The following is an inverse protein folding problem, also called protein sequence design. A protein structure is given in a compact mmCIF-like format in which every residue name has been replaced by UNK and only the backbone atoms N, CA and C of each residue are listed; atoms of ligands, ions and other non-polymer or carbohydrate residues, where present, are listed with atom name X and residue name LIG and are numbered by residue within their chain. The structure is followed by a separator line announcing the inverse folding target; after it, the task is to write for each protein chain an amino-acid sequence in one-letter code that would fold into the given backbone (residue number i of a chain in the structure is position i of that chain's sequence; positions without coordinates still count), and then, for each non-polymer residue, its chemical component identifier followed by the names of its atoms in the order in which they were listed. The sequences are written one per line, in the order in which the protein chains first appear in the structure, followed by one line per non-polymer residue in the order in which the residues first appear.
data_IF_653142905686
#
_entry.id   IF_653142905686
#
_cell.length_a   1.000
_cell.length_b   1.000
_cell.length_c   1.000
_cell.angle_alpha   90.00
_cell.angle_beta   90.00
_cell.angle_gamma   90.00
#
_symmetry.space_group_name_H-M   'P 1'
#
loop_
_entity.id
_entity.type
_entity.pdbx_description
1 polymer ?
#
# COMPACT_ATOMS: atom_id res chain seq x y z
N UNK A 1 -16.34 33.84 59.19
CA UNK A 1 -16.54 31.66 58.66
C UNK A 1 -15.98 31.91 57.35
N UNK A 2 -14.81 31.75 56.88
CA UNK A 2 -14.39 32.04 55.33
C UNK A 2 -13.96 30.14 55.05
N UNK A 3 -14.32 29.95 54.06
CA UNK A 3 -14.47 28.45 53.50
C UNK A 3 -13.05 28.84 52.45
N UNK A 4 -11.96 28.01 52.94
CA UNK A 4 -10.91 28.08 51.82
C UNK A 4 -11.10 26.93 50.72
N UNK A 5 -11.10 27.16 49.33
CA UNK A 5 -11.17 26.36 48.39
C UNK A 5 -9.82 25.88 47.79
N UNK A 6 -9.58 24.56 47.87
CA UNK A 6 -8.31 24.30 47.29
C UNK A 6 -8.50 24.47 46.08
N UNK A 7 -7.30 24.11 45.21
CA UNK A 7 -7.49 24.01 43.86
C UNK A 7 -7.13 22.78 43.17
N UNK A 8 -8.18 22.54 42.17
CA UNK A 8 -8.25 21.07 41.63
C UNK A 8 -6.99 20.87 40.94
N UNK A 9 -6.12 20.06 41.11
CA UNK A 9 -4.69 19.95 40.16
C UNK A 9 -5.30 19.41 39.42
N UNK A 10 -5.38 19.67 37.98
CA UNK A 10 -5.49 19.14 36.75
C UNK A 10 -4.49 17.92 36.48
N UNK A 11 -4.90 16.81 36.62
CA UNK A 11 -4.41 15.39 36.25
C UNK A 11 -3.81 15.66 34.63
N UNK A 12 -2.16 15.61 34.63
CA UNK A 12 -1.65 16.39 33.05
C UNK A 12 -2.01 14.71 32.47
N UNK A 13 -3.27 14.75 31.45
CA UNK A 13 -3.34 13.64 30.62
C UNK A 13 -1.94 13.50 29.93
N UNK A 14 -1.29 12.08 29.98
CA UNK A 14 -0.54 11.31 29.62
C UNK A 14 -0.88 11.29 27.85
N UNK A 15 0.90 11.39 26.79
CA UNK A 15 0.56 11.12 25.43
C UNK A 15 -0.38 9.86 25.27
N UNK A 16 -1.50 10.03 24.39
CA UNK A 16 -1.62 8.94 23.91
C UNK A 16 -0.75 7.49 23.71
N UNK A 17 -0.93 6.56 24.30
CA UNK A 17 0.38 5.63 24.00
C UNK A 17 0.32 5.07 22.50
N UNK A 18 1.60 4.68 22.00
CA UNK A 18 1.43 4.04 20.27
C UNK A 18 0.77 2.79 20.68
N UNK A 19 -0.03 2.63 19.81
CA UNK A 19 -0.60 1.53 19.52
C UNK A 19 0.12 0.31 17.95
N UNK A 20 -0.17 -0.54 17.82
CA UNK A 20 0.80 -1.32 17.02
C UNK A 20 0.64 -1.08 15.99
N UNK A 21 -0.54 -0.42 15.54
CA UNK A 21 -0.82 0.46 14.02
C UNK A 21 0.18 1.79 13.84
N UNK A 22 0.14 2.50 15.08
CA UNK A 22 1.17 3.55 14.52
C UNK A 22 2.56 3.55 14.71
N UNK A 23 2.85 2.23 15.40
CA UNK A 23 4.10 1.91 15.38
C UNK A 23 4.57 1.64 14.12
N UNK A 24 3.84 0.58 13.24
CA UNK A 24 4.33 -0.28 12.04
C UNK A 24 4.59 0.73 11.08
N UNK A 25 3.39 1.80 11.30
CA UNK A 25 3.31 3.19 10.42
C UNK A 25 4.55 3.97 10.28
N UNK A 26 4.78 4.27 11.33
CA UNK A 26 5.88 5.00 11.52
C UNK A 26 7.41 3.91 11.34
N UNK A 27 7.29 3.14 11.20
CA UNK A 27 8.94 2.53 11.55
C UNK A 27 8.59 1.93 9.75
N UNK A 28 7.57 2.18 8.94
CA UNK A 28 7.41 1.62 7.50
C UNK A 28 8.10 3.55 7.00
N UNK A 29 7.67 4.37 7.91
CA UNK A 29 8.32 5.70 7.02
C UNK A 29 9.88 5.97 7.31
N UNK A 30 10.16 4.51 8.52
CA UNK A 30 11.58 5.24 8.83
C UNK A 30 12.53 4.48 7.77
N UNK A 31 11.85 3.09 7.40
CA UNK A 31 12.19 1.98 6.47
C UNK A 31 12.33 2.67 4.82
N UNK A 32 11.24 3.52 4.71
CA UNK A 32 11.00 4.38 3.38
C UNK A 32 12.07 5.32 3.37
N UNK A 33 12.51 6.17 3.82
CA UNK A 33 13.49 7.41 4.02
C UNK A 33 14.84 6.63 4.33
N UNK A 34 15.12 5.78 5.08
CA UNK A 34 16.82 5.29 5.36
C UNK A 34 16.92 3.64 4.90
N UNK A 35 15.80 3.30 4.09
CA UNK A 35 16.28 1.84 3.47
C UNK A 35 15.75 0.91 5.19
N UNK A 36 15.72 -0.37 4.24
CA UNK A 36 15.08 -1.32 5.59
C UNK A 36 16.46 -1.75 6.45
N UNK A 37 17.70 -1.98 5.71
CA UNK A 37 18.54 -2.22 6.06
C UNK A 37 19.09 -1.58 6.82
N UNK A 38 19.33 -0.11 6.69
CA UNK A 38 19.65 0.76 7.45
C UNK A 38 19.19 1.22 8.71
N UNK A 39 18.09 0.60 8.82
CA UNK A 39 17.25 1.14 9.84
C UNK A 39 17.54 0.28 10.94
N UNK A 40 17.74 0.67 12.25
CA UNK A 40 17.80 -0.03 13.11
C UNK A 40 16.48 0.23 14.21
N UNK A 41 16.21 -0.58 15.48
CA UNK A 41 15.54 -0.48 15.98
C UNK A 41 15.23 0.50 17.31
N UNK A 42 16.72 1.14 17.17
CA UNK A 42 17.44 2.46 18.06
C UNK A 42 16.82 3.72 17.38
N UNK A 43 16.76 3.63 16.06
CA UNK A 43 16.28 4.65 15.36
C UNK A 43 14.80 4.71 14.86
N UNK A 44 14.23 3.56 14.95
CA UNK A 44 12.84 3.41 15.30
C UNK A 44 12.09 3.55 16.19
N UNK A 45 12.80 3.54 17.61
CA UNK A 45 12.52 3.97 19.32
C UNK A 45 12.68 5.69 18.79
N UNK A 46 13.66 6.21 18.08
CA UNK A 46 14.23 7.65 18.42
C UNK A 46 12.67 8.02 17.30
N UNK A 47 12.43 7.49 16.22
CA UNK A 47 11.11 8.49 15.47
C UNK A 47 10.34 8.47 16.29
N UNK A 48 9.80 7.01 16.79
CA UNK A 48 8.52 7.35 17.75
C UNK A 48 8.64 8.13 19.11
N UNK A 49 9.59 8.55 19.32
CA UNK A 49 10.15 9.15 20.96
C UNK A 49 9.60 8.34 22.17
N UNK A 50 9.98 6.97 21.93
CA UNK A 50 10.43 5.57 23.11
C UNK A 50 11.05 5.34 23.31
N UNK A 51 11.60 4.62 24.20
CA UNK A 51 12.78 3.71 24.66
C UNK A 51 12.41 2.62 23.83
N UNK A 52 13.87 2.17 23.81
CA UNK A 52 14.05 0.80 22.71
C UNK A 52 13.69 -0.33 23.23
N UNK A 53 13.41 -0.48 25.04
CA UNK A 53 12.79 -1.67 25.40
C UNK A 53 11.24 -1.70 25.09
N UNK A 54 10.83 -0.02 25.02
CA UNK A 54 8.97 -0.24 24.53
C UNK A 54 8.57 -0.64 23.26
N UNK A 55 9.70 -0.83 21.71
CA UNK A 55 9.10 -0.46 20.91
C UNK A 55 9.03 -2.63 21.25
N UNK A 56 9.98 -3.05 21.90
CA UNK A 56 9.54 -4.37 21.62
C UNK A 56 8.44 -5.28 22.50
N UNK A 57 8.09 -4.30 23.78
CA UNK A 57 6.60 -4.82 23.91
C UNK A 57 5.79 -4.43 22.75
N UNK A 58 5.59 -3.67 21.61
CA UNK A 58 4.79 -3.54 20.59
C UNK A 58 5.06 -4.95 19.71
N UNK A 59 6.22 -5.22 19.27
CA UNK A 59 6.99 -5.88 18.17
C UNK A 59 8.27 -6.60 18.90
N UNK A 60 8.14 -7.73 18.62
CA UNK A 60 9.64 -8.85 18.51
C UNK A 60 10.66 -8.46 17.86
N UNK A 61 10.57 -8.19 16.28
CA UNK A 61 11.81 -7.67 15.90
C UNK A 61 11.39 -6.74 14.40
N UNK A 62 12.68 -6.20 13.80
CA UNK A 62 12.58 -5.39 12.78
C UNK A 62 11.73 -6.31 11.58
N UNK A 63 12.42 -7.41 11.60
CA UNK A 63 12.09 -8.58 10.59
C UNK A 63 10.27 -8.74 11.15
N UNK A 64 9.70 -8.59 11.90
CA UNK A 64 7.91 -8.76 12.00
C UNK A 64 7.11 -7.11 11.77
N UNK A 65 7.98 -6.39 12.03
CA UNK A 65 7.39 -4.83 11.30
C UNK A 65 7.82 -5.16 9.57
N UNK A 66 8.84 -5.61 8.82
CA UNK A 66 8.80 -5.64 7.72
C UNK A 66 7.40 -6.95 6.87
N UNK A 67 7.08 -7.69 8.26
CA UNK A 67 6.06 -8.64 7.74
C UNK A 67 5.20 -8.39 7.83
N UNK A 68 4.83 -7.59 8.87
CA UNK A 68 3.48 -6.85 8.89
C UNK A 68 2.92 -5.59 8.15
N UNK A 69 4.15 -4.95 7.67
CA UNK A 69 3.78 -4.23 6.35
C UNK A 69 3.75 -4.71 5.00
N UNK A 70 4.60 -5.55 4.89
CA UNK A 70 4.29 -6.42 3.49
C UNK A 70 2.95 -7.25 3.32
N UNK A 71 2.61 -7.48 4.45
CA UNK A 71 0.93 -8.46 4.17
C UNK A 71 0.15 -6.89 4.15
N UNK A 72 0.19 -5.82 5.00
CA UNK A 72 -0.70 -4.82 4.54
C UNK A 72 -0.83 -4.09 3.09
N UNK A 73 0.13 -4.43 2.05
CA UNK A 73 1.10 -3.87 0.99
C UNK A 73 -0.02 -4.65 0.17
N UNK A 74 0.45 -6.18 0.34
CA UNK A 74 0.17 -7.33 -0.63
C UNK A 74 -1.64 -8.10 0.03
N UNK A 75 -1.76 -8.30 1.15
CA UNK A 75 -3.26 -8.28 1.57
C UNK A 75 -4.53 -7.61 0.99
N UNK A 76 -4.05 -6.30 0.64
CA UNK A 76 -5.04 -5.21 0.09
C UNK A 76 -5.36 -5.28 -1.25
N UNK A 77 -3.85 -5.77 -2.21
CA UNK A 77 -4.13 -6.58 -3.49
C UNK A 77 -4.83 -7.85 -3.67
N UNK A 78 -4.15 -8.78 -3.24
CA UNK A 78 -4.66 -9.96 -3.08
C UNK A 78 -6.33 -10.22 -2.79
N UNK A 79 -6.83 -9.41 -1.81
CA UNK A 79 -8.12 -9.00 -0.83
C UNK A 79 -8.81 -8.39 -2.34
N UNK A 80 -8.36 -7.73 -3.15
CA UNK A 80 -9.35 -7.15 -4.90
C UNK A 80 -9.64 -8.07 -5.49
N UNK A 81 -8.79 -9.34 -5.33
CA UNK A 81 -9.50 -10.60 -6.58
C UNK A 81 -10.69 -11.46 -6.15
N UNK A 82 -10.77 -11.29 -4.38
CA UNK A 82 -11.91 -11.69 -3.72
C UNK A 82 -13.04 -11.48 -4.15
N UNK A 83 -12.76 -10.29 -4.64
CA UNK A 83 -14.40 -9.00 -4.34
C UNK A 83 -15.25 -10.11 -5.70
N UNK A 84 -16.48 -9.70 -5.83
CA UNK A 84 -17.31 -9.77 -6.73
C UNK A 84 -17.29 -9.62 -8.28
N UNK A 85 -16.55 -7.83 -8.03
CA UNK A 85 -16.56 -7.02 -9.24
C UNK A 85 -15.21 -7.93 -9.96
N UNK A 86 -13.99 -8.64 -9.45
CA UNK A 86 -12.81 -8.97 -9.99
C UNK A 86 -13.38 -10.50 -10.38
N UNK A 87 -14.62 -11.21 -10.03
CA UNK A 87 -14.68 -12.64 -10.24
C UNK A 87 -15.86 -12.61 -11.57
N UNK A 88 -16.87 -11.72 -11.08
CA UNK A 88 -17.92 -11.49 -12.13
C UNK A 88 -18.16 -10.11 -13.12
N UNK A 89 -18.99 -10.63 -14.26
CA UNK A 89 -18.77 -9.65 -15.36
C UNK A 89 -17.85 -9.72 -16.91
N UNK A 90 -18.24 -8.88 -17.32
CA UNK A 90 -17.23 -9.37 -18.75
C UNK A 90 -15.71 -9.05 -17.97
N UNK A 91 -14.23 -9.79 -19.24
CA UNK A 91 -13.32 -9.35 -18.76
C UNK A 91 -12.77 -8.14 -18.77
N UNK A 92 -13.69 -7.23 -19.52
CA UNK A 92 -12.78 -5.80 -19.36
C UNK A 92 -13.62 -4.72 -17.73
N UNK A 93 -15.29 -5.27 -17.45
CA UNK A 93 -15.38 -4.83 -16.25
C UNK A 93 -14.81 -5.36 -15.01
N UNK A 94 -14.32 -6.66 -15.28
CA UNK A 94 -13.42 -7.16 -14.11
C UNK A 94 -11.89 -6.46 -14.13
N UNK A 95 -10.82 -6.03 -14.92
CA UNK A 95 -10.10 -5.74 -15.22
C UNK A 95 -10.18 -4.01 -15.07
N UNK A 96 -11.29 -3.64 -15.16
CA UNK A 96 -11.81 -1.74 -14.72
C UNK A 96 -11.56 -1.62 -13.33
N UNK A 97 -12.21 -2.84 -12.34
CA UNK A 97 -12.58 -3.06 -10.89
C UNK A 97 -11.33 -3.17 -10.62
N UNK A 98 -10.60 -4.17 -11.00
CA UNK A 98 -9.27 -4.55 -10.19
C UNK A 98 -8.28 -2.81 -10.22
N UNK A 99 -8.06 -2.60 -11.17
CA UNK A 99 -7.60 -1.18 -11.72
C UNK A 99 -7.54 -0.13 -11.29
N UNK A 100 -9.20 0.14 -10.66
CA UNK A 100 -9.68 0.91 -10.04
C UNK A 100 -9.29 0.36 -8.56
N UNK A 101 -9.70 -0.38 -8.12
CA UNK A 101 -9.00 -1.35 -6.69
C UNK A 101 -7.83 -0.98 -6.23
N UNK A 102 -7.13 -1.01 -7.47
CA UNK A 102 -5.35 -0.79 -7.22
C UNK A 102 -5.05 0.40 -7.05
N UNK A 103 -5.61 1.57 -7.68
CA UNK A 103 -5.54 2.77 -7.58
C UNK A 103 -5.61 3.52 -5.92
N UNK A 104 -7.01 2.36 -5.61
CA UNK A 104 -7.78 2.62 -4.22
C UNK A 104 -6.17 2.09 -3.09
N UNK A 105 -6.36 1.12 -3.37
CA UNK A 105 -5.26 0.03 -2.47
C UNK A 105 -3.88 0.86 -2.67
N UNK A 106 -3.34 1.17 -3.44
CA UNK A 106 -2.12 2.53 -3.32
C UNK A 106 -2.49 3.16 -2.59
N UNK A 107 -3.19 4.29 -2.62
CA UNK A 107 -3.42 5.48 -1.93
C UNK A 107 -3.94 5.46 -0.25
N UNK A 108 -4.57 4.49 0.03
CA UNK A 108 -5.09 4.12 1.19
C UNK A 108 -4.37 3.82 2.27
N UNK A 109 -2.96 2.69 1.61
CA UNK A 109 -1.71 1.88 1.93
C UNK A 109 -0.16 2.39 1.50
N UNK A 110 -0.48 3.70 0.80
CA UNK A 110 0.87 4.51 0.42
C UNK A 110 1.96 4.32 1.21
N UNK A 111 2.56 3.99 2.10
CA UNK A 111 3.74 3.82 2.75
C UNK A 111 4.02 2.49 2.77
N UNK A 112 3.16 1.17 2.77
CA UNK A 112 2.78 -0.14 2.77
C UNK A 112 3.39 -0.49 1.02
N UNK A 113 2.68 -0.01 0.27
CA UNK A 113 3.12 -0.11 -1.28
C UNK A 113 4.51 0.43 -1.62
N UNK A 114 5.17 1.69 -1.18
CA UNK A 114 5.51 2.12 -1.35
C UNK A 114 7.21 1.61 -1.12
N UNK A 115 7.38 0.70 0.23
CA UNK A 115 8.14 -0.60 0.54
C UNK A 115 8.12 -1.55 -0.28
N UNK A 116 7.19 -2.19 -0.84
CA UNK A 116 6.73 -2.97 -1.37
C UNK A 116 7.47 -2.55 -2.85
N UNK A 117 6.74 -2.05 -3.03
CA UNK A 117 7.94 -1.47 -4.62
C UNK A 117 9.40 -1.06 -4.76
N UNK A 118 10.34 -0.97 -3.37
CA UNK A 118 11.21 -0.96 -3.25
C UNK A 118 11.95 -2.23 -2.94
N UNK A 119 11.47 -3.01 -2.76
CA UNK A 119 12.16 -4.44 -2.72
C UNK A 119 12.62 -4.82 -3.45
N UNK A 120 14.10 -5.58 -2.68
CA UNK A 120 15.50 -5.74 -4.13
C UNK A 120 15.61 -7.81 -4.03
N UNK A 121 15.01 -8.05 -3.08
CA UNK A 121 14.62 -9.77 -2.47
C UNK A 121 16.29 -10.10 -2.09
N UNK A 122 16.47 -9.39 -1.23
CA UNK A 122 18.09 -9.39 -0.35
C UNK A 122 17.70 -10.36 0.28
N UNK A 123 16.38 -10.91 1.17
CA UNK A 123 16.01 -11.52 2.03
C UNK A 123 15.27 -13.05 1.81
N UNK A 124 14.87 -13.69 2.69
CA UNK A 124 13.78 -14.92 2.45
C UNK A 124 12.31 -14.37 2.00
N UNK A 125 11.86 -13.41 3.17
CA UNK A 125 10.36 -12.61 3.24
C UNK A 125 10.70 -11.66 1.91
N UNK A 126 11.46 -10.86 1.50
CA UNK A 126 11.34 -10.20 0.59
C UNK A 126 11.29 -10.88 -0.59
N UNK A 127 11.76 -11.98 -1.16
CA UNK A 127 11.69 -13.16 -1.75
C UNK A 127 10.51 -13.89 -2.57
N UNK A 128 9.56 -13.90 -0.98
CA UNK A 128 8.23 -14.15 -0.95
C UNK A 128 7.56 -13.55 -1.23
N UNK A 129 7.31 -11.93 -0.55
CA UNK A 129 6.71 -11.14 -0.96
C UNK A 129 6.67 -10.48 -2.55
N UNK A 130 7.63 -10.44 -3.42
CA UNK A 130 7.96 -10.57 -4.65
C UNK A 130 7.12 -11.31 -5.43
N UNK A 131 7.32 -12.83 -5.20
CA UNK A 131 6.63 -14.19 -5.65
C UNK A 131 5.27 -13.51 -5.39
N UNK A 132 4.65 -13.24 -4.51
CA UNK A 132 3.34 -13.40 -4.27
C UNK A 132 2.65 -11.95 -5.29
N UNK A 133 3.79 -11.15 -5.39
CA UNK A 133 3.45 -9.73 -6.21
C UNK A 133 3.18 -10.77 -7.65
N UNK A 134 4.22 -11.32 -7.85
CA UNK A 134 4.30 -11.89 -9.24
C UNK A 134 3.30 -13.00 -9.64
N UNK A 135 2.64 -13.07 -8.80
CA UNK A 135 0.89 -14.67 -8.97
C UNK A 135 0.07 -13.63 -8.42
N UNK A 136 -0.08 -12.33 -8.64
CA UNK A 136 -1.01 -10.76 -8.84
C UNK A 136 -0.66 -10.49 -10.50
N UNK A 137 -0.05 -10.31 -10.48
CA UNK A 137 0.33 -9.85 -11.59
C UNK A 137 -0.17 -10.78 -12.77
N UNK A 138 0.32 -12.48 -12.79
CA UNK A 138 0.02 -13.31 -13.58
C UNK A 138 -1.69 -13.14 -13.73
N UNK A 139 -1.81 -13.24 -12.43
CA UNK A 139 -3.74 -13.55 -12.60
C UNK A 139 -4.36 -12.17 -13.22
N UNK A 140 -3.77 -10.79 -13.36
CA UNK A 140 -4.22 -9.61 -13.71
C UNK A 140 -4.28 -9.98 -15.64
N UNK A 141 -2.78 -10.15 -16.03
CA UNK A 141 -2.43 -10.95 -17.33
C UNK A 141 -3.22 -11.68 -17.78
N UNK A 142 -3.46 -12.75 -16.96
CA UNK A 142 -4.82 -13.88 -17.64
C UNK A 142 -5.84 -13.06 -18.08
N UNK A 143 -6.63 -12.10 -17.48
CA UNK A 143 -7.82 -11.09 -17.41
C UNK A 143 -7.44 -10.50 -18.83
N UNK A 144 -6.37 -10.00 -18.92
CA UNK A 144 -6.16 -9.23 -20.25
C UNK A 144 -6.34 -9.90 -20.96
N UNK A 145 -5.67 -11.44 -20.99
CA UNK A 145 -5.52 -12.41 -21.80
C UNK A 145 -6.78 -12.73 -22.50
N UNK A 146 -8.17 -13.63 -21.91
CA UNK A 146 -9.34 -13.50 -21.79
C UNK A 146 -10.10 -12.27 -22.53
N UNK A 147 -9.82 -10.91 -21.91
CA UNK A 147 -10.93 -9.73 -23.03
C UNK A 147 -9.45 -9.85 -24.83
N UNK A 148 -8.64 -10.18 -24.60
CA UNK A 148 -8.38 -9.77 -25.87
C UNK A 148 -8.81 -11.29 -26.67
N UNK A 149 -9.11 -12.14 -26.08
CA UNK A 149 -9.79 -13.69 -26.53
C UNK A 149 -11.33 -13.10 -27.01
N UNK A 150 -11.67 -12.15 -26.18
CA UNK A 150 -13.19 -12.25 -26.01
C UNK A 150 -13.35 -10.76 -27.51
N UNK A 151 -12.44 -10.31 -27.76
CA UNK A 151 -12.31 -9.64 -29.08
C UNK A 151 -12.92 -7.81 -28.30
N UNK A 152 -12.69 -7.60 -27.07
CA UNK A 152 -13.24 -6.32 -26.48
C UNK A 152 -12.24 -5.67 -25.98
N UNK A 153 -10.47 -6.06 -26.11
CA UNK A 153 -9.31 -5.79 -26.16
C UNK A 153 -8.44 -5.79 -26.89
N UNK A 154 -7.77 -4.77 -27.50
CA UNK A 154 -6.51 -5.26 -28.84
C UNK A 154 -6.06 -6.11 -28.49
N UNK A 155 -5.34 -6.53 -29.28
CA UNK A 155 -4.60 -7.87 -29.29
C UNK A 155 -3.31 -7.33 -30.12
N UNK A 156 -3.15 -6.63 -31.03
CA UNK A 156 -1.65 -6.31 -31.38
C UNK A 156 -0.30 -6.27 -30.08
N UNK A 157 -1.09 -6.17 -29.64
CA UNK A 157 0.19 -5.70 -28.09
C UNK A 157 0.06 -6.66 -26.92
N UNK A 158 1.24 -7.69 -26.98
CA UNK A 158 0.94 -8.92 -25.61
C UNK A 158 0.38 -8.72 -24.05
N UNK A 159 -0.49 -9.26 -24.18
CA UNK A 159 -1.03 -9.29 -22.79
C UNK A 159 0.14 -8.40 -21.53
N UNK A 160 0.91 -9.05 -21.23
CA UNK A 160 1.93 -8.93 -20.23
C UNK A 160 2.91 -7.89 -20.52
N UNK A 161 2.96 -7.29 -21.95
CA UNK A 161 3.40 -5.99 -21.99
C UNK A 161 2.30 -4.85 -21.74
N UNK A 162 1.44 -4.99 -21.68
CA UNK A 162 -0.26 -4.29 -21.31
C UNK A 162 0.08 -4.60 -19.97
N UNK A 163 0.13 -5.61 -19.04
CA UNK A 163 0.02 -5.26 -17.78
C UNK A 163 1.29 -4.43 -17.23
N UNK A 164 2.59 -4.65 -17.69
CA UNK A 164 3.51 -3.89 -17.51
C UNK A 164 3.45 -2.87 -17.60
N UNK A 165 2.95 -2.10 -18.79
CA UNK A 165 2.46 -0.53 -18.58
C UNK A 165 1.54 0.63 -17.61
N UNK A 166 0.42 -0.67 -17.94
CA UNK A 166 -0.63 -0.30 -16.72
C UNK A 166 0.31 0.08 -15.32
N UNK A 167 0.76 -1.42 -14.58
CA UNK A 167 0.97 -1.43 -13.51
C UNK A 167 2.24 -0.47 -13.13
N UNK A 168 3.14 -0.16 -14.21
CA UNK A 168 4.06 1.02 -14.79
C UNK A 168 3.42 2.44 -14.34
N UNK A 169 2.72 3.00 -15.07
CA UNK A 169 1.81 3.96 -14.63
C UNK A 169 1.21 4.19 -13.18
N UNK A 170 0.27 2.96 -12.67
CA UNK A 170 -0.23 3.05 -11.37
C UNK A 170 0.82 3.29 -10.38
N UNK A 171 2.32 1.97 -10.28
CA UNK A 171 3.19 2.31 -9.35
C UNK A 171 3.95 3.68 -9.30
N UNK A 172 3.52 4.52 -10.41
CA UNK A 172 4.26 6.01 -10.04
C UNK A 172 3.78 6.73 -9.37
N UNK A 173 2.37 5.99 -8.90
CA UNK A 173 1.63 7.60 -8.90
C UNK A 173 2.40 7.21 -6.70
N UNK A 174 3.31 6.37 -6.15
CA UNK A 174 3.49 6.59 -5.15
C UNK A 174 5.07 7.64 -5.31
N UNK A 175 5.61 8.06 -6.32
CA UNK A 175 6.24 8.95 -5.91
C UNK A 175 5.77 10.54 -6.30
N UNK A 176 4.71 10.15 -6.80
CA UNK A 176 4.20 12.13 -6.84
C UNK A 176 3.01 12.44 -6.15
N UNK A 177 2.06 11.47 -5.97
CA UNK A 177 0.91 11.59 -5.12
C UNK A 177 1.07 11.89 -3.36
N UNK A 178 0.29 13.04 -3.34
CA UNK A 178 0.21 13.33 -1.71
C UNK A 178 -1.30 13.22 -1.31
N UNK A 179 -1.37 12.21 -0.14
CA UNK A 179 -2.38 12.85 0.52
C UNK A 179 -3.14 14.03 1.05
N UNK A 180 -4.07 14.21 0.89
CA UNK A 180 -5.18 15.22 1.31
C UNK A 180 -4.66 16.59 0.45
N UNK A 181 -4.11 16.05 -0.58
CA UNK A 181 -4.13 17.18 -1.62
C UNK A 181 -5.39 17.05 -2.86
N UNK A 182 -5.58 17.79 -3.94
CA UNK A 182 -6.76 18.34 -4.23
C UNK A 182 -7.13 17.05 -5.49
N UNK A 183 -6.12 16.28 -5.82
CA UNK A 183 -6.54 14.85 -6.25
C UNK A 183 -6.97 14.13 -5.92
N UNK A 184 -8.13 13.60 -5.29
CA UNK A 184 -8.86 12.68 -4.62
C UNK A 184 -8.50 11.29 -5.12
N UNK A 185 -8.54 10.26 -4.27
CA UNK A 185 -8.31 8.41 -4.60
C UNK A 185 -9.69 8.05 -5.81
N UNK A 186 -10.56 8.05 -5.71
CA UNK A 186 -11.58 8.20 -6.51
C UNK A 186 -11.28 8.57 -8.32
N UNK A 187 -10.76 10.20 -8.33
CA UNK A 187 -10.72 10.70 -9.19
C UNK A 187 -9.40 10.10 -9.92
N UNK A 188 -8.40 10.10 -9.16
CA UNK A 188 -7.29 9.55 -9.84
C UNK A 188 -7.57 8.03 -10.13
N UNK A 189 -8.76 7.17 -9.58
CA UNK A 189 -8.59 6.05 -10.18
C UNK A 189 -9.39 6.12 -11.73
N UNK A 190 -10.30 7.25 -11.97
CA UNK A 190 -11.27 7.60 -12.97
C UNK A 190 -10.17 7.93 -13.79
N UNK A 191 -9.09 9.00 -13.57
CA UNK A 191 -8.47 9.01 -14.98
C UNK A 191 -7.06 7.90 -15.60
N UNK A 192 -7.07 7.11 -14.48
CA UNK A 192 -6.20 6.02 -14.86
C UNK A 192 -7.49 5.31 -15.51
N UNK A 193 -8.41 4.58 -15.58
CA UNK A 193 -9.40 3.99 -16.04
C UNK A 193 -9.36 4.44 -17.35
N UNK A 194 -9.89 6.02 -17.45
CA UNK A 194 -10.18 6.78 -18.70
C UNK A 194 -9.02 6.75 -19.71
N UNK A 195 -7.56 7.06 -19.14
CA UNK A 195 -6.09 6.79 -19.93
C UNK A 195 -6.24 5.56 -20.36
N UNK A 196 -6.30 4.41 -19.40
CA UNK A 196 -5.75 2.81 -19.78
C UNK A 196 -6.69 2.74 -20.85
N UNK A 197 -8.15 3.21 -20.69
CA UNK A 197 -9.15 2.03 -22.19
C UNK A 197 -9.43 3.09 -23.33
N UNK A 198 -9.54 4.62 -22.97
CA UNK A 198 -9.91 5.59 -24.27
C UNK A 198 -8.76 6.06 -24.12
N UNK A 199 -7.18 6.00 -24.34
CA UNK A 199 -6.29 7.12 -24.31
C UNK A 199 -6.36 8.43 -24.76
N UNK A 200 -5.86 8.87 -24.88
CA UNK A 200 -5.21 10.67 -24.78
C UNK A 200 -5.99 11.33 -26.26
N UNK A 201 -6.09 10.63 -27.36
CA UNK A 201 -7.26 11.17 -28.35
C UNK A 201 -8.51 11.26 -28.35
N UNK A 202 -9.24 12.24 -28.42
CA UNK A 202 -10.56 12.70 -28.22
C UNK A 202 -11.43 11.85 -29.81
#
# INVERSE_FOLDING_TARGET
MSASSAPITATKRGRPGHDQASVLRTSVEVFNKHGYEAASMGLLAQALGISKSAIYHHVPSKEELLRLALEEALGGLEGLLLLDGARSGTPNERLEFVLRGMVGVLVDRLPFVTLLLRLRGNTEMEREAMNRRRAFDRTITALVTEAQQADTLRADIAAGTIIRLLFGTINSIVEWYKPGGNLSAKKLADDVVALSFQGLLK
#
